data_IF_567407093335
#
_entry.id   IF_567407093335
#
_cell.length_a   1.000
_cell.length_b   1.000
_cell.length_c   1.000
_cell.angle_alpha   90.00
_cell.angle_beta   90.00
_cell.angle_gamma   90.00
#
_symmetry.space_group_name_H-M   'P 1'
#
loop_
_entity.id
_entity.type
_entity.pdbx_description
1 polymer ?
#
# COMPACT_ATOMS: atom_id res chain seq x y z
N UNK A 1 11.90 -4.74 6.49
CA UNK A 1 11.04 -3.85 5.77
C UNK A 1 11.66 -3.26 4.38
N UNK A 2 11.09 -3.24 3.02
CA UNK A 2 11.94 -2.32 2.19
C UNK A 2 12.16 -1.16 2.38
N UNK A 3 13.06 -0.37 1.64
CA UNK A 3 13.71 0.80 1.65
C UNK A 3 12.37 1.04 0.52
N UNK A 4 11.33 2.20 1.09
CA UNK A 4 10.21 2.89 -0.23
C UNK A 4 10.31 3.98 -0.50
N UNK A 5 10.63 3.85 -1.81
CA UNK A 5 11.05 5.22 -2.73
C UNK A 5 9.58 5.98 -2.65
N UNK A 6 9.50 6.76 -2.22
CA UNK A 6 8.46 8.10 -3.05
C UNK A 6 8.59 9.07 -4.01
N UNK A 7 7.95 9.50 -4.64
CA UNK A 7 7.93 11.04 -5.59
C UNK A 7 6.34 11.01 -6.06
N UNK A 8 6.44 12.43 -6.28
CA UNK A 8 4.92 12.82 -7.23
C UNK A 8 5.52 14.06 -8.32
N UNK A 9 4.53 13.89 -9.43
CA UNK A 9 4.78 14.15 -10.44
C UNK A 9 3.88 14.57 -10.92
N UNK A 10 3.39 15.25 -12.10
CA UNK A 10 2.31 15.47 -13.04
C UNK A 10 1.30 14.50 -12.98
N UNK A 11 1.73 12.85 -13.38
CA UNK A 11 0.83 12.35 -13.67
C UNK A 11 0.40 11.32 -12.08
N UNK A 12 0.64 11.82 -11.18
CA UNK A 12 0.47 11.36 -9.83
C UNK A 12 1.45 10.80 -8.80
N UNK A 13 1.26 10.08 -8.16
CA UNK A 13 2.65 9.75 -6.81
C UNK A 13 3.20 8.15 -7.36
N UNK A 14 4.70 7.98 -7.34
CA UNK A 14 5.07 6.78 -8.03
C UNK A 14 5.71 6.40 -6.34
N UNK A 15 5.24 4.97 -6.04
CA UNK A 15 6.02 4.32 -4.78
C UNK A 15 6.64 3.20 -5.12
N UNK A 16 7.84 2.62 -5.16
CA UNK A 16 8.52 1.62 -5.24
C UNK A 16 9.72 1.67 -4.44
N UNK A 17 9.33 -0.01 -4.12
CA UNK A 17 9.81 -0.88 -2.24
C UNK A 17 11.04 -1.64 -3.39
N UNK A 18 12.30 -0.92 -2.61
CA UNK A 18 13.65 -2.13 -2.99
C UNK A 18 14.25 -2.75 -1.86
N UNK A 19 14.91 -3.69 -2.34
CA UNK A 19 15.36 -4.57 -0.83
C UNK A 19 16.94 -3.90 -0.69
N UNK A 20 17.57 -3.52 -1.11
CA UNK A 20 18.70 -2.64 -1.03
C UNK A 20 18.90 -0.85 -0.68
N UNK A 21 19.75 -0.45 -0.02
CA UNK A 21 19.98 1.01 0.29
C UNK A 21 20.18 1.49 -0.96
N UNK A 22 21.45 1.58 -1.80
CA UNK A 22 22.22 1.57 -2.65
C UNK A 22 21.21 1.91 -4.00
N UNK A 23 20.25 0.81 -4.51
CA UNK A 23 19.49 1.18 -5.46
C UNK A 23 18.05 1.72 -5.18
N UNK A 24 17.55 2.12 -3.79
CA UNK A 24 16.57 3.17 -3.07
C UNK A 24 17.23 4.42 -3.52
N UNK A 25 18.51 4.71 -3.45
CA UNK A 25 19.44 5.90 -3.57
C UNK A 25 19.13 5.95 -5.35
N UNK A 26 19.50 5.70 -6.08
CA UNK A 26 19.95 5.02 -7.30
C UNK A 26 18.52 5.40 -7.90
N UNK A 27 17.37 5.25 -7.40
CA UNK A 27 16.02 4.91 -8.12
C UNK A 27 15.45 6.76 -7.67
N UNK A 28 15.81 7.42 -6.49
CA UNK A 28 15.42 8.52 -6.12
C UNK A 28 15.93 9.84 -6.79
N UNK A 29 17.28 9.55 -6.97
CA UNK A 29 18.31 10.29 -7.96
C UNK A 29 17.65 10.33 -9.17
N UNK A 30 16.98 9.06 -10.20
CA UNK A 30 16.38 8.92 -11.32
C UNK A 30 15.38 9.57 -11.26
N UNK A 31 14.61 9.24 -10.07
CA UNK A 31 12.96 10.07 -10.15
C UNK A 31 13.40 11.68 -10.43
N UNK A 32 14.19 12.28 -10.01
CA UNK A 32 14.36 13.72 -9.36
C UNK A 32 14.81 14.26 -11.25
N UNK A 33 15.78 13.21 -11.95
CA UNK A 33 15.98 13.75 -13.18
C UNK A 33 14.92 13.83 -13.46
N UNK A 34 14.13 12.34 -13.54
CA UNK A 34 12.70 12.67 -14.67
C UNK A 34 11.41 13.64 -14.12
N UNK A 35 12.19 14.20 -12.91
CA UNK A 35 10.95 15.49 -12.87
C UNK A 35 9.88 15.06 -11.69
N UNK A 36 10.26 14.32 -11.18
CA UNK A 36 9.43 13.60 -9.72
C UNK A 36 10.26 14.61 -8.99
N UNK A 37 9.00 15.75 -8.04
CA UNK A 37 8.80 16.18 -6.74
C UNK A 37 8.57 15.38 -5.89
N UNK A 38 9.00 15.97 -4.27
CA UNK A 38 9.25 15.54 -3.16
C UNK A 38 9.43 14.46 -3.28
N UNK A 39 10.71 13.78 -3.52
CA UNK A 39 11.52 12.98 -3.71
C UNK A 39 11.73 12.44 -1.97
N UNK A 40 11.35 11.20 -1.52
CA UNK A 40 11.57 10.62 -0.35
C UNK A 40 12.06 9.66 -0.57
N UNK A 41 13.34 8.85 0.07
CA UNK A 41 13.48 7.44 1.00
C UNK A 41 13.02 7.08 2.29
N UNK A 42 12.21 6.74 2.19
CA UNK A 42 11.91 5.25 3.50
C UNK A 42 12.71 4.45 3.80
N UNK A 43 13.52 4.71 5.13
CA UNK A 43 14.23 3.43 5.57
C UNK A 43 13.30 2.32 6.26
N UNK A 44 14.11 1.07 6.30
CA UNK A 44 13.27 0.11 7.08
C UNK A 44 13.82 0.32 8.72
N UNK A 45 13.87 1.46 9.10
CA UNK A 45 14.59 1.50 10.40
C UNK A 45 13.36 3.21 10.83
N UNK A 46 12.15 3.22 10.07
CA UNK A 46 11.31 4.51 9.99
C UNK A 46 11.61 5.79 9.85
N UNK A 47 13.10 6.00 9.26
CA UNK A 47 13.87 7.06 9.28
C UNK A 47 13.36 7.88 7.60
N UNK A 48 12.78 9.31 7.67
CA UNK A 48 12.14 9.38 5.90
C UNK A 48 13.59 10.25 5.96
N UNK A 49 14.21 10.14 4.88
CA UNK A 49 15.13 10.60 3.90
C UNK A 49 14.54 11.60 2.71
N UNK A 50 15.06 13.09 2.82
CA UNK A 50 14.90 13.96 1.71
C UNK A 50 15.78 13.92 1.01
N UNK A 51 15.82 14.97 -0.66
CA UNK A 51 16.74 15.23 -1.58
C UNK A 51 17.70 15.34 -0.91
N UNK A 52 18.21 16.31 -0.43
CA UNK A 52 19.46 16.43 0.15
C UNK A 52 20.33 15.65 1.32
N UNK A 53 19.02 14.89 1.81
CA UNK A 53 19.63 13.59 2.33
C UNK A 53 20.65 12.44 2.34
N UNK A 54 20.15 12.01 1.12
CA UNK A 54 20.42 11.35 0.40
C UNK A 54 22.48 10.92 0.62
N UNK A 55 22.68 12.07 0.31
CA UNK A 55 24.12 12.01 0.48
C UNK A 55 24.82 11.47 2.08
N UNK A 56 23.87 12.08 3.27
CA UNK A 56 24.10 11.85 4.20
C UNK A 56 24.18 10.39 4.52
N UNK A 57 23.30 9.23 3.70
CA UNK A 57 23.10 7.87 3.21
C UNK A 57 24.42 7.09 3.26
N UNK A 58 25.66 8.01 3.08
CA UNK A 58 26.97 7.31 3.51
C UNK A 58 26.95 5.46 3.69
N UNK A 59 27.18 4.93 2.84
CA UNK A 59 27.01 3.65 3.42
C UNK A 59 27.75 2.86 4.26
N UNK A 60 28.03 3.68 5.49
CA UNK A 60 28.84 3.36 6.78
C UNK A 60 28.35 2.00 7.07
N UNK A 61 28.65 1.03 6.33
CA UNK A 61 28.67 -0.42 7.19
C UNK A 61 27.52 -0.89 8.29
N UNK A 62 26.71 -0.44 8.23
CA UNK A 62 25.84 -1.09 9.11
C UNK A 62 24.35 -2.10 8.55
N UNK A 63 25.04 -3.20 8.79
CA UNK A 63 24.62 -4.78 8.87
C UNK A 63 23.26 -5.13 7.53
N UNK A 64 23.87 -6.15 7.54
CA UNK A 64 23.28 -7.24 6.70
C UNK A 64 21.52 -7.33 6.61
N UNK A 65 21.17 -7.09 5.09
CA UNK A 65 19.69 -7.27 5.59
C UNK A 65 19.64 -8.45 4.44
N UNK A 66 19.10 -9.84 5.46
CA UNK A 66 19.03 -10.85 4.80
C UNK A 66 18.32 -10.89 3.50
N UNK A 67 18.93 -11.33 2.11
CA UNK A 67 18.16 -12.08 0.97
C UNK A 67 16.58 -12.41 1.48
N UNK A 68 15.43 -11.41 1.05
CA UNK A 68 14.09 -11.87 1.49
C UNK A 68 12.90 -11.52 0.52
N UNK A 69 12.92 -12.18 -0.13
CA UNK A 69 11.00 -11.89 -0.82
C UNK A 69 10.85 -11.20 -2.03
N UNK A 70 11.53 -11.51 -2.98
CA UNK A 70 10.46 -11.19 -4.11
C UNK A 70 8.56 -11.43 -3.82
N UNK A 71 8.22 -10.51 -3.25
CA UNK A 71 6.74 -10.30 -3.85
C UNK A 71 6.54 -9.80 -5.19
N UNK A 72 6.24 -10.19 -6.07
CA UNK A 72 5.02 -9.60 -7.57
C UNK A 72 4.13 -9.25 -6.90
N UNK A 73 4.15 -7.99 -6.57
CA UNK A 73 2.33 -7.27 -6.92
C UNK A 73 2.06 -7.61 -8.38
N UNK A 74 1.41 -8.97 -8.40
CA UNK A 74 0.33 -8.94 -9.73
C UNK A 74 -1.13 -8.12 -8.95
N UNK A 75 -1.27 -7.39 -9.28
CA UNK A 75 -3.08 -6.65 -8.87
C UNK A 75 -3.42 -7.87 -9.88
N UNK A 76 -3.97 -8.93 -8.92
CA UNK A 76 -4.80 -9.57 -9.76
C UNK A 76 -6.42 -8.64 -10.37
N UNK A 77 -6.59 -7.96 -11.04
CA UNK A 77 -7.47 -7.16 -12.07
C UNK A 77 -8.59 -8.22 -11.14
N UNK A 78 -9.79 -7.84 -10.17
CA UNK A 78 -11.17 -7.77 -9.62
C UNK A 78 -11.45 -9.14 -10.41
N UNK A 79 -11.20 -10.48 -10.57
CA UNK A 79 -12.46 -11.26 -11.30
C UNK A 79 -13.69 -11.01 -10.46
N UNK A 80 -14.19 -10.18 -12.05
CA UNK A 80 -15.85 -9.80 -11.81
C UNK A 80 -16.80 -10.96 -11.73
N UNK A 81 -16.84 -11.34 -10.58
CA UNK A 81 -18.20 -11.79 -9.98
C UNK A 81 -19.14 -12.73 -11.14
N UNK A 82 -18.15 -13.98 -10.93
CA UNK A 82 -18.87 -15.16 -11.45
C UNK A 82 -20.72 -15.10 -10.36
N UNK A 83 -21.42 -14.98 -11.10
CA UNK A 83 -22.84 -15.22 -10.31
C UNK A 83 -22.91 -16.45 -10.70
N UNK A 84 -22.51 -16.84 -10.17
CA UNK A 84 -23.99 -18.44 -10.15
C UNK A 84 -25.28 -18.54 -10.01
N UNK A 85 -26.24 -18.25 -10.81
CA UNK A 85 -27.27 -18.78 -10.15
C UNK A 85 -27.79 -19.63 -11.00
N UNK A 86 -27.71 -20.68 -9.53
CA UNK A 86 -28.24 -22.18 -9.62
C UNK A 86 -28.96 -21.88 -8.69
N UNK A 87 -30.12 -21.95 -8.00
CA UNK A 87 -31.11 -22.56 -7.40
C UNK A 87 -32.73 -21.85 -7.80
N UNK A 88 -33.13 -22.50 -8.29
CA UNK A 88 -34.95 -22.31 -8.56
C UNK A 88 -35.22 -22.68 -6.99
N UNK A 89 -36.51 -21.83 -6.45
CA UNK A 89 -36.83 -21.88 -5.14
C UNK A 89 -37.52 -23.56 -4.90
N UNK A 90 -36.93 -23.81 -3.43
CA UNK A 90 -38.31 -24.20 -2.45
C UNK A 90 -39.36 -23.63 -1.86
N UNK A 91 -40.41 -23.34 -1.86
CA UNK A 91 -40.94 -22.49 -1.18
C UNK A 91 -41.41 -22.65 -0.03
N UNK A 92 -41.30 -21.45 1.06
CA UNK A 92 -42.17 -21.58 2.53
C UNK A 92 -41.59 -20.17 3.23
N UNK A 93 -43.02 -19.17 3.24
CA UNK A 93 -43.27 -17.79 3.69
C UNK A 93 -42.67 -18.10 5.17
N UNK A 94 -41.93 -17.07 5.57
CA UNK A 94 -41.93 -16.61 7.14
C UNK A 94 -41.83 -14.72 7.11
N UNK A 95 -43.23 -14.11 7.55
CA UNK A 95 -43.33 -12.62 7.57
C UNK A 95 -42.14 -11.84 8.53
N UNK A 96 -41.90 -11.11 7.98
CA UNK A 96 -41.46 -9.54 8.28
C UNK A 96 -40.47 -10.01 10.00
N UNK A 97 -39.43 -9.11 10.01
CA UNK A 97 -39.56 -7.76 10.84
C UNK A 97 -38.26 -7.05 10.73
N UNK A 98 -37.25 -6.19 10.34
CA UNK A 98 -36.34 -5.59 10.27
C UNK A 98 -36.25 -4.59 11.46
N UNK A 99 -35.80 -5.08 12.29
CA UNK A 99 -35.76 -3.97 13.48
C UNK A 99 -34.25 -4.04 14.35
N UNK A 100 -33.43 -3.41 14.28
CA UNK A 100 -32.53 -3.41 15.59
C UNK A 100 -33.00 -2.83 16.81
N UNK A 101 -32.60 -3.80 18.26
CA UNK A 101 -33.71 -3.03 19.42
C UNK A 101 -33.12 -1.68 19.60
N UNK A 102 -33.33 -1.02 19.83
CA UNK A 102 -33.01 0.23 20.68
C UNK A 102 -33.97 0.55 21.77
N UNK A 103 -33.77 -0.50 23.44
CA UNK A 103 -34.86 0.37 24.47
C UNK A 103 -34.98 1.66 24.69
N UNK A 104 -35.54 1.42 26.03
CA UNK A 104 -36.97 2.32 25.91
C UNK A 104 -37.40 4.17 26.58
N UNK A 105 -37.99 4.73 25.68
CA UNK A 105 -38.45 6.05 25.94
C UNK A 105 -39.95 6.67 26.23
N UNK A 106 -40.04 6.68 27.34
CA UNK A 106 -41.32 7.16 28.02
C UNK A 106 -42.79 6.87 27.79
N UNK A 107 -43.05 6.13 28.89
CA UNK A 107 -44.82 6.55 29.28
C UNK A 107 -45.60 8.04 29.39
N UNK A 108 -46.61 8.28 28.45
CA UNK A 108 -48.23 8.78 29.31
C UNK A 108 -49.05 8.21 29.34
#
# INVERSE_FOLDING_TARGET
MPYLVSGTNEYGSSNLGRGNATVALRLARKLLRDGYMDVRVCTPRGRVLQADEFDELEPTEESGMAKGQQRSNREAKKPKKDKSKVIAAAPSRKEAAWQPDFGPAKKK
#
